data_IF_592433862476
#
_entry.id   IF_592433862476
#
_cell.length_a   1.000
_cell.length_b   1.000
_cell.length_c   1.000
_cell.angle_alpha   90.00
_cell.angle_beta   90.00
_cell.angle_gamma   90.00
#
_symmetry.space_group_name_H-M   'P 1'
#
loop_
_entity.id
_entity.type
_entity.pdbx_description
1 polymer ?
#
# COMPACT_ATOMS: atom_id res chain seq x y z
N UNK A 1 22.37 23.46 3.46
CA UNK A 1 22.39 21.99 3.60
C UNK A 1 21.36 21.53 4.26
N UNK A 2 20.12 21.72 4.02
CA UNK A 2 18.94 20.97 5.23
C UNK A 2 18.36 19.99 4.10
N UNK A 3 19.33 18.60 4.38
CA UNK A 3 18.59 17.84 3.99
C UNK A 3 17.87 17.51 5.43
N UNK A 4 16.67 18.29 5.52
CA UNK A 4 15.44 18.07 7.08
C UNK A 4 15.90 16.66 7.30
N UNK A 5 15.47 16.71 8.83
CA UNK A 5 15.62 15.31 9.60
C UNK A 5 14.81 14.43 9.38
N UNK A 6 14.27 14.39 7.96
CA UNK A 6 13.64 13.65 8.07
C UNK A 6 14.07 12.18 7.91
N UNK A 7 13.63 11.23 9.16
CA UNK A 7 13.80 10.08 9.07
C UNK A 7 12.90 9.44 8.63
N UNK A 8 13.04 8.77 7.38
CA UNK A 8 11.99 7.86 6.19
C UNK A 8 12.23 6.28 6.75
N UNK A 9 13.12 6.00 7.49
CA UNK A 9 12.71 4.14 8.30
C UNK A 9 11.75 4.32 9.05
N UNK A 10 11.88 5.45 10.35
CA UNK A 10 10.69 5.70 11.18
C UNK A 10 9.29 5.67 10.39
N UNK A 11 9.48 6.97 9.29
CA UNK A 11 8.24 6.64 8.99
C UNK A 11 7.56 5.36 7.86
N UNK A 12 8.42 4.88 7.33
CA UNK A 12 8.01 3.29 6.79
C UNK A 12 7.57 2.55 7.97
N UNK A 13 8.72 2.71 8.84
CA UNK A 13 8.21 1.92 10.56
C UNK A 13 6.21 1.91 10.96
N UNK A 14 6.57 3.64 10.98
CA UNK A 14 4.69 4.17 11.43
C UNK A 14 3.90 3.41 10.83
N UNK A 15 4.01 3.38 9.20
CA UNK A 15 3.07 3.68 8.40
C UNK A 15 2.72 1.81 8.24
N UNK A 16 3.77 0.57 9.02
CA UNK A 16 3.53 -0.75 8.33
C UNK A 16 2.70 -1.27 9.83
N UNK A 17 2.63 0.01 11.09
CA UNK A 17 2.08 -0.16 11.91
C UNK A 17 0.34 -0.35 11.44
N UNK A 18 0.19 -0.01 10.50
CA UNK A 18 -1.37 0.34 10.48
C UNK A 18 -2.42 -1.13 9.48
N UNK A 19 -3.78 -1.11 9.87
CA UNK A 19 -4.06 -2.26 9.09
C UNK A 19 -5.45 -1.80 8.30
N UNK A 20 -5.43 -1.46 6.85
CA UNK A 20 -6.79 -0.84 6.32
C UNK A 20 -7.28 -1.98 5.69
N UNK A 21 -8.84 -1.88 6.23
CA UNK A 21 -9.66 -2.90 5.69
C UNK A 21 -10.11 -2.28 4.54
N UNK A 22 -10.23 -2.87 3.15
CA UNK A 22 -11.08 -2.07 2.06
C UNK A 22 -11.81 -3.38 1.04
N UNK A 23 -12.80 -2.88 0.89
CA UNK A 23 -14.05 -3.56 0.33
C UNK A 23 -13.64 -3.90 -1.21
N UNK A 24 -13.81 -4.81 -1.74
CA UNK A 24 -13.30 -5.01 -3.10
C UNK A 24 -14.56 -5.07 -3.90
N UNK A 25 -14.48 -4.35 -4.65
CA UNK A 25 -15.68 -3.93 -5.84
C UNK A 25 -16.54 -4.92 -6.57
N UNK A 26 -17.37 -4.82 -7.35
CA UNK A 26 -17.61 -6.00 -8.43
C UNK A 26 -16.80 -6.73 -9.29
N UNK A 27 -15.76 -5.56 -9.46
CA UNK A 27 -15.29 -6.10 -10.48
C UNK A 27 -13.49 -6.49 -10.18
N UNK A 28 -13.69 -6.77 -8.66
CA UNK A 28 -12.61 -7.55 -8.19
C UNK A 28 -11.42 -6.52 -8.22
N UNK A 29 -11.51 -5.33 -7.87
CA UNK A 29 -11.09 -4.06 -7.39
C UNK A 29 -10.60 -3.52 -6.17
N UNK A 30 -10.13 -2.70 -5.69
CA UNK A 30 -9.83 -2.10 -4.51
C UNK A 30 -9.63 -0.44 -4.79
N UNK A 31 -9.80 0.42 -4.61
CA UNK A 31 -9.49 1.63 -4.40
C UNK A 31 -8.04 2.11 -3.13
N UNK A 32 -7.19 2.57 -4.10
CA UNK A 32 -6.03 3.10 -2.95
C UNK A 32 -5.64 4.24 -3.55
N UNK A 33 -5.51 5.53 -3.19
CA UNK A 33 -5.28 6.88 -3.16
C UNK A 33 -6.16 7.49 -4.43
N UNK A 34 -7.60 7.29 -4.72
CA UNK A 34 -8.67 7.37 -5.84
C UNK A 34 -8.25 6.35 -6.95
N UNK A 35 -6.85 5.42 -6.97
CA UNK A 35 -6.82 4.40 -7.98
C UNK A 35 -7.03 3.04 -7.89
N UNK A 36 -7.70 2.20 -9.16
CA UNK A 36 -7.93 1.08 -8.69
C UNK A 36 -6.59 0.16 -8.34
N UNK A 37 -6.79 -0.81 -8.17
CA UNK A 37 -6.10 -1.84 -7.83
C UNK A 37 -6.93 -3.37 -7.65
N UNK A 38 -5.90 -4.41 -8.95
CA UNK A 38 -6.57 -5.50 -8.97
C UNK A 38 -6.50 -6.38 -7.74
N UNK A 39 -7.66 -7.25 -7.01
CA UNK A 39 -7.30 -8.29 -6.04
C UNK A 39 -7.81 -9.53 -6.97
N UNK A 40 -8.66 -9.32 -7.64
CA UNK A 40 -9.33 -10.47 -8.17
C UNK A 40 -10.37 -11.09 -8.25
N UNK A 41 -10.90 -11.17 -9.25
CA UNK A 41 -12.44 -11.72 -8.95
C UNK A 41 -13.14 -12.81 -8.26
N UNK A 42 -12.56 -13.74 -7.71
CA UNK A 42 -12.77 -14.28 -6.65
C UNK A 42 -12.93 -14.11 -4.92
N UNK A 43 -12.78 -12.62 -5.07
CA UNK A 43 -12.43 -11.68 -3.78
C UNK A 43 -13.40 -10.58 -4.04
N UNK A 44 -14.35 -10.66 -4.96
CA UNK A 44 -15.41 -9.82 -5.72
C UNK A 44 -16.68 -9.70 -3.91
N UNK A 45 -16.60 -8.37 -3.72
CA UNK A 45 -17.36 -7.77 -2.52
C UNK A 45 -17.09 -8.25 -1.24
N UNK A 46 -15.64 -8.85 -0.72
CA UNK A 46 -15.14 -9.58 0.32
C UNK A 46 -14.46 -8.35 0.78
N UNK A 47 -14.15 -7.97 2.02
CA UNK A 47 -13.52 -7.73 2.53
C UNK A 47 -11.88 -8.02 2.71
N UNK A 48 -10.57 -6.87 2.38
CA UNK A 48 -9.36 -7.83 1.98
C UNK A 48 -8.63 -6.74 3.39
N UNK A 49 -7.82 -7.06 3.71
CA UNK A 49 -6.50 -6.01 4.79
C UNK A 49 -5.37 -5.86 3.86
N UNK A 50 -5.25 -4.51 4.04
CA UNK A 50 -3.66 -3.93 3.35
C UNK A 50 -3.24 -3.64 4.11
N UNK A 51 -1.44 -3.80 4.23
CA UNK A 51 -0.83 -3.71 5.32
C UNK A 51 0.47 -3.11 4.41
N UNK A 52 1.51 -2.16 4.75
CA UNK A 52 2.28 -1.79 4.27
C UNK A 52 3.76 -2.85 4.72
N UNK A 53 4.64 -2.90 3.96
CA UNK A 53 6.06 -3.79 4.01
C UNK A 53 7.10 -2.69 3.87
N UNK A 54 7.43 -2.60 4.56
CA UNK A 54 8.83 -1.41 4.78
C UNK A 54 9.79 -2.06 3.99
N UNK A 55 10.17 -3.94 4.07
CA UNK A 55 11.42 -4.23 3.20
C UNK A 55 11.17 -3.90 1.74
N UNK A 56 9.80 -4.48 1.44
CA UNK A 56 9.72 -4.32 -0.14
C UNK A 56 9.00 -2.75 -0.65
N UNK A 57 8.81 -1.95 0.34
CA UNK A 57 8.05 -0.83 -0.44
C UNK A 57 6.60 -1.20 -1.02
N UNK A 58 6.30 -1.84 -0.44
CA UNK A 58 4.60 -2.25 -1.03
C UNK A 58 3.66 -2.32 -0.15
N UNK A 59 2.05 -2.39 -0.98
CA UNK A 59 0.98 -2.53 0.07
C UNK A 59 0.71 -4.13 0.22
N UNK A 60 0.87 -5.07 0.96
CA UNK A 60 0.82 -6.96 1.02
C UNK A 60 -0.55 -6.58 1.35
N UNK A 61 -1.67 -6.85 0.16
CA UNK A 61 -3.45 -7.34 0.17
C UNK A 61 -3.03 -8.61 0.53
N UNK A 62 -4.26 -8.67 1.69
CA UNK A 62 -4.33 -10.37 2.67
C UNK A 62 -5.86 -10.72 2.62
N UNK A 63 -6.10 -11.19 2.38
CA UNK A 63 -7.74 -12.26 3.00
C UNK A 63 -7.86 -12.24 4.64
N UNK A 64 -8.40 -12.86 4.90
CA UNK A 64 -9.65 -12.68 6.33
C UNK A 64 -8.56 -13.36 7.16
N UNK A 65 -7.70 -14.55 6.26
CA UNK A 65 -7.10 -15.44 7.37
C UNK A 65 -5.60 -15.03 7.44
N UNK A 66 -5.34 -13.93 6.79
CA UNK A 66 -4.11 -13.15 6.56
C UNK A 66 -2.84 -13.92 5.72
N UNK A 67 -3.69 -14.70 4.66
CA UNK A 67 -2.86 -14.87 3.53
C UNK A 67 -2.56 -13.51 2.01
N UNK A 68 -1.50 -13.75 2.13
CA UNK A 68 -0.67 -13.10 0.77
C UNK A 68 -1.67 -13.09 -0.29
N UNK A 69 -2.59 -12.71 -0.87
CA UNK A 69 -3.53 -12.81 -2.41
C UNK A 69 -2.86 -11.60 -3.29
N UNK A 70 -2.10 -10.67 -3.48
CA UNK A 70 -1.99 -9.83 -3.70
C UNK A 70 -0.51 -8.90 -3.20
N UNK A 71 0.59 -8.36 -4.17
CA UNK A 71 0.86 -7.26 -3.55
C UNK A 71 1.13 -6.41 -4.51
N UNK A 72 1.51 -5.06 -4.39
CA UNK A 72 1.68 -3.76 -4.65
C UNK A 72 2.66 -2.65 -4.68
N UNK A 73 3.35 -3.45 -5.49
CA UNK A 73 4.66 -2.13 -5.21
C UNK A 73 4.48 -0.94 -5.24
N UNK A 74 4.64 0.16 -4.47
CA UNK A 74 4.41 1.12 -4.42
C UNK A 74 5.78 2.70 -4.25
N UNK A 75 6.06 2.90 -5.69
CA UNK A 75 7.40 3.49 -5.59
C UNK A 75 7.32 5.17 -5.14
N UNK A 76 6.10 5.30 -4.86
CA UNK A 76 5.79 7.04 -4.41
C UNK A 76 6.55 6.74 -2.87
N UNK A 77 6.79 5.65 -1.86
CA UNK A 77 6.94 5.78 -0.91
C UNK A 77 9.07 5.29 -0.94
N UNK A 78 9.21 5.78 -2.47
CA UNK A 78 11.13 5.51 -2.39
C UNK A 78 11.77 6.64 -1.86
N UNK A 79 12.73 6.88 -0.86
CA UNK A 79 13.40 8.37 -0.60
C UNK A 79 13.35 9.22 -1.94
N UNK A 80 13.49 9.04 -2.96
CA UNK A 80 13.81 10.21 -4.53
C UNK A 80 12.36 10.86 -4.42
N UNK A 81 11.20 9.71 -4.52
CA UNK A 81 9.98 10.20 -4.70
C UNK A 81 9.64 11.29 -3.68
N UNK A 82 9.50 10.71 -2.22
CA UNK A 82 8.97 11.25 -1.16
C UNK A 82 9.72 12.57 -1.24
N UNK A 83 11.27 12.52 -1.18
CA UNK A 83 12.22 13.83 -0.78
C UNK A 83 11.27 15.12 -2.33
N UNK A 84 11.48 14.53 -3.76
CA UNK A 84 11.10 14.94 -4.53
C UNK A 84 9.52 15.73 -4.74
N UNK A 85 8.86 15.17 -4.08
CA UNK A 85 7.21 15.33 -3.81
C UNK A 85 7.00 14.39 -5.23
N UNK A 86 7.64 13.86 -5.61
CA UNK A 86 7.45 13.31 -6.95
C UNK A 86 5.97 11.91 -7.44
N UNK A 87 4.58 12.25 -7.42
CA UNK A 87 3.92 11.20 -7.66
C UNK A 87 3.88 10.67 -9.19
N UNK A 88 4.31 9.31 -9.60
CA UNK A 88 3.94 8.26 -10.56
C UNK A 88 2.54 8.45 -11.05
N UNK A 89 2.34 9.25 -12.32
CA UNK A 89 1.42 8.73 -13.16
C UNK A 89 0.68 7.73 -13.30
#
# INVERSE_FOLDING_TARGET
>A
LEQAHFDITRAHQHLAQVVYPRKVSSSGTISLYGRPFQVGWAHKHKVVLLKFDPQQIAWLCMDRDQNIINTFVDLRFNADNLFNLTIFQ
#
